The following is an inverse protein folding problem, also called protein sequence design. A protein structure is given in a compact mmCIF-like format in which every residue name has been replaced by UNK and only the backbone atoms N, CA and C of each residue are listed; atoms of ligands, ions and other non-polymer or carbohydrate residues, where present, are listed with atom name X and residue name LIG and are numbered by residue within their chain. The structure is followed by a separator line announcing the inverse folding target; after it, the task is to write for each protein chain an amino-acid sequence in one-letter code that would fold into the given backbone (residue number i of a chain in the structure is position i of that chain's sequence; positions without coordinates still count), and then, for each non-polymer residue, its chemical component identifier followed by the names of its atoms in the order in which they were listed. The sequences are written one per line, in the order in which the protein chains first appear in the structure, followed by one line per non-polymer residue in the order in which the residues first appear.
data_IF_202291938477
#
_entry.id   IF_202291938477
#
_cell.length_a   1.000
_cell.length_b   1.000
_cell.length_c   1.000
_cell.angle_alpha   90.00
_cell.angle_beta   90.00
_cell.angle_gamma   90.00
#
_symmetry.space_group_name_H-M   'P 1'
#
loop_
_entity.id
_entity.type
_entity.pdbx_description
1 polymer ?
#
# COMPACT_ATOMS: atom_id res chain seq x y z
N UNK A 1 -8.58 3.63 -0.43
CA UNK A 1 -7.87 4.73 -0.84
C UNK A 1 -7.06 6.55 -1.15
N UNK A 2 -6.20 6.83 -0.84
CA UNK A 2 -6.08 8.20 -0.71
C UNK A 2 -6.12 8.70 -1.75
N UNK A 3 -5.95 9.86 -2.04
CA UNK A 3 -5.78 10.95 -2.87
C UNK A 3 -4.31 10.82 -3.53
N UNK A 4 -3.55 10.49 -2.97
CA UNK A 4 -1.52 10.25 -3.03
C UNK A 4 -1.60 9.09 -3.58
N UNK A 5 -2.10 7.77 -3.17
CA UNK A 5 -2.20 6.85 -3.79
C UNK A 5 -2.72 6.82 -5.34
N UNK A 6 -4.20 7.33 -5.52
CA UNK A 6 -4.79 7.40 -6.96
C UNK A 6 -3.53 7.83 -7.75
N UNK A 7 -3.03 9.29 -7.71
CA UNK A 7 -2.22 9.63 -8.06
C UNK A 7 -1.10 8.85 -8.77
N UNK A 8 -0.41 8.10 -7.59
CA UNK A 8 0.69 7.54 -8.07
C UNK A 8 0.31 6.36 -9.23
N UNK A 9 -0.85 5.82 -9.00
CA UNK A 9 -1.00 4.15 -9.83
C UNK A 9 -1.24 4.86 -10.78
N UNK A 10 -1.64 6.16 -11.49
CA UNK A 10 -1.84 6.76 -12.57
C UNK A 10 -0.89 7.22 -13.24
N UNK A 11 0.18 8.04 -12.30
CA UNK A 11 1.69 8.44 -12.95
C UNK A 11 2.55 6.48 -13.70
N UNK A 12 1.91 5.88 -12.74
CA UNK A 12 2.54 4.26 -13.22
C UNK A 12 2.63 4.23 -14.92
N UNK A 13 1.24 4.28 -14.73
CA UNK A 13 0.55 3.74 -15.77
C UNK A 13 0.70 4.57 -17.04
N UNK A 14 0.45 5.44 -16.92
CA UNK A 14 0.83 6.82 -18.00
C UNK A 14 2.22 6.69 -18.36
N UNK A 15 3.23 6.49 -17.54
CA UNK A 15 4.70 6.30 -17.97
C UNK A 15 4.84 5.09 -18.54
N UNK A 16 4.10 3.82 -17.80
CA UNK A 16 4.10 2.54 -18.69
C UNK A 16 3.35 2.65 -20.50
N UNK A 17 2.18 3.38 -20.81
CA UNK A 17 1.54 3.52 -22.07
C UNK A 17 2.86 4.80 -22.85
N UNK A 18 3.44 5.46 -22.15
CA UNK A 18 4.54 6.26 -22.93
C UNK A 18 6.05 5.29 -23.16
N UNK A 19 6.13 4.07 -22.93
CA UNK A 19 7.19 3.12 -22.75
C UNK A 19 6.53 2.20 -24.28
N UNK A 20 5.25 1.97 -24.25
CA UNK A 20 5.03 0.98 -24.77
C UNK A 20 4.80 1.78 -26.20
N UNK A 21 3.98 2.33 -26.18
CA UNK A 21 4.15 4.32 -27.45
C UNK A 21 5.88 3.70 -28.25
N UNK A 22 6.75 4.18 -27.41
CA UNK A 22 7.87 4.29 -27.68
C UNK A 22 8.33 2.99 -28.28
N UNK A 23 7.97 1.85 -28.46
CA UNK A 23 8.50 0.34 -27.95
C UNK A 23 7.75 0.19 -30.12
N UNK A 24 7.03 1.41 -30.56
CA UNK A 24 5.92 0.88 -31.33
C UNK A 24 5.11 -0.24 -31.46
N UNK A 25 4.68 -0.80 -29.91
CA UNK A 25 3.58 -1.44 -30.14
C UNK A 25 2.53 -0.55 -29.38
N UNK A 26 1.26 -0.95 -29.53
CA UNK A 26 -0.53 -0.58 -29.21
C UNK A 26 -1.04 -1.25 -28.42
N UNK A 27 -1.27 -1.20 -27.48
CA UNK A 27 -2.16 -1.48 -26.68
C UNK A 27 -3.37 -0.67 -26.70
N UNK A 28 -4.61 -1.18 -26.54
CA UNK A 28 -5.61 -0.55 -26.18
C UNK A 28 -6.22 0.08 -24.77
N UNK A 29 -6.82 1.28 -25.40
CA UNK A 29 -7.26 2.21 -23.72
C UNK A 29 -7.57 0.98 -22.74
N UNK A 30 -8.42 -0.08 -22.71
CA UNK A 30 -8.79 -1.14 -21.93
C UNK A 30 -7.61 -1.39 -21.29
N UNK A 31 -6.70 -2.15 -22.08
CA UNK A 31 -5.56 -2.71 -21.24
C UNK A 31 -4.47 -1.62 -20.00
N UNK A 32 -4.65 -0.64 -20.48
CA UNK A 32 -4.18 1.06 -19.57
C UNK A 32 -5.07 0.84 -18.44
N UNK A 33 -6.30 0.97 -18.55
CA UNK A 33 -7.48 0.71 -17.58
C UNK A 33 -6.92 -0.52 -16.95
N UNK A 34 -7.65 -1.52 -16.82
CA UNK A 34 -6.51 -2.43 -16.25
C UNK A 34 -5.47 -2.68 -15.83
N UNK A 35 -4.56 -2.39 -16.37
CA UNK A 35 -3.13 -1.91 -15.58
C UNK A 35 -3.39 -0.80 -14.68
N UNK A 36 -4.45 -0.11 -14.15
CA UNK A 36 -4.45 1.03 -13.35
C UNK A 36 -5.18 0.36 -12.43
N UNK A 37 -6.23 -0.66 -12.07
CA UNK A 37 -6.65 -1.22 -11.53
C UNK A 37 -5.77 -2.00 -10.51
N UNK A 38 -5.13 -3.38 -11.54
CA UNK A 38 -4.22 -3.87 -11.02
C UNK A 38 -3.19 -3.33 -10.04
N UNK A 39 -2.62 -1.99 -10.37
CA UNK A 39 -1.64 -1.07 -9.86
C UNK A 39 -2.10 -0.85 -8.22
N UNK A 40 -3.47 -0.29 -8.72
CA UNK A 40 -4.46 0.17 -7.44
C UNK A 40 -4.12 -0.77 -6.54
N UNK A 41 -5.13 -2.33 -6.60
CA UNK A 41 -5.32 -3.14 -6.33
C UNK A 41 -4.31 -3.88 -5.35
N UNK A 42 -2.51 -3.57 -6.09
CA UNK A 42 -1.49 -4.09 -4.95
C UNK A 42 -0.88 -3.36 -4.13
N UNK A 43 -1.11 -1.36 -4.69
CA UNK A 43 -0.90 -0.44 -3.47
C UNK A 43 -1.57 -0.57 -2.32
N UNK A 44 -2.64 -0.93 -2.49
CA UNK A 44 -3.85 -1.36 -1.63
C UNK A 44 -3.73 -2.38 -0.74
N UNK A 45 -3.21 -3.74 -1.33
CA UNK A 45 -2.87 -5.04 -0.24
C UNK A 45 -1.32 -4.80 0.39
N UNK A 46 -0.46 -3.44 -0.21
CA UNK A 46 0.54 -3.54 0.62
C UNK A 46 0.15 -2.75 1.76
N UNK A 47 -0.61 -1.73 1.29
CA UNK A 47 -0.88 -0.86 2.76
C UNK A 47 -1.60 -1.76 3.76
N UNK A 48 -2.43 -2.32 3.66
CA UNK A 48 -3.25 -3.19 4.79
C UNK A 48 -1.96 -4.20 5.34
N UNK A 49 -0.90 -4.76 4.34
CA UNK A 49 0.14 -5.34 5.45
C UNK A 49 0.70 -4.70 6.23
N UNK A 50 1.24 -3.18 5.66
CA UNK A 50 1.69 -2.20 6.85
C UNK A 50 0.94 -1.93 7.88
N UNK A 51 -0.52 -1.76 7.62
CA UNK A 51 -1.23 -1.72 8.67
C UNK A 51 -1.64 -2.36 10.01
N UNK A 52 -1.66 -3.47 9.30
CA UNK A 52 -1.40 -4.64 10.31
C UNK A 52 -0.13 -4.87 11.11
N UNK A 53 0.70 -4.98 10.25
CA UNK A 53 2.52 -4.92 11.01
C UNK A 53 2.46 -3.68 12.10
N UNK A 54 1.88 -2.09 11.82
CA UNK A 54 1.67 -1.28 12.72
C UNK A 54 0.96 -1.69 13.77
N UNK A 55 -0.50 -2.19 13.72
CA UNK A 55 -1.43 -2.57 14.79
C UNK A 55 -0.61 -3.50 15.61
N UNK A 56 0.42 -4.75 15.42
CA UNK A 56 0.94 -5.77 15.89
C UNK A 56 1.54 -4.80 16.67
N UNK A 57 2.30 -3.47 16.54
CA UNK A 57 3.53 -3.25 17.16
C UNK A 57 2.78 -2.52 18.11
N UNK A 58 1.48 -1.72 17.68
CA UNK A 58 0.78 -1.13 19.13
C UNK A 58 0.43 -2.13 20.07
N UNK A 59 0.07 -3.41 19.55
CA UNK A 59 -0.35 -3.98 20.93
C UNK A 59 0.94 -4.49 21.74
N UNK A 60 2.05 -4.65 20.78
CA UNK A 60 3.42 -5.51 21.67
C UNK A 60 3.75 -4.03 22.71
N UNK A 61 3.51 -2.86 21.97
CA UNK A 61 3.49 -1.90 23.26
C UNK A 61 2.84 -1.92 24.64
N UNK A 62 1.47 -2.05 23.83
CA UNK A 62 0.48 -1.98 25.52
C UNK A 62 0.63 -3.17 25.94
N UNK A 63 0.86 -4.52 26.00
CA UNK A 63 1.65 -5.79 26.27
C UNK A 63 2.35 -5.36 27.18
N UNK A 64 3.67 -4.46 27.10
CA UNK A 64 4.28 -4.22 27.41
C UNK A 64 4.29 -3.02 28.85
N UNK A 65 3.37 -1.85 28.06
CA UNK A 65 3.01 -1.17 29.68
C UNK A 65 2.14 -1.95 30.30
N UNK A 66 1.52 -2.65 30.25
CA UNK A 66 0.57 -3.81 31.09
C UNK A 66 1.58 -4.61 32.05
N UNK A 67 2.96 -5.17 31.29
CA UNK A 67 3.48 -6.09 32.34
C UNK A 67 4.41 -5.02 33.01
N UNK A 68 4.72 -4.00 32.89
CA UNK A 68 5.24 -3.19 33.73
C UNK A 68 4.74 -2.44 34.88
N UNK A 69 3.42 -2.00 34.56
CA UNK A 69 1.98 -1.79 35.69
C UNK A 69 1.97 -3.23 36.30
N UNK A 70 2.25 -4.31 36.03
CA UNK A 70 1.79 -5.24 36.80
C UNK A 70 3.16 -5.71 38.31
N UNK A 71 4.28 -5.11 36.82
CA UNK A 71 5.98 -5.08 37.97
C UNK A 71 5.56 -3.64 39.15
N UNK A 72 5.17 -3.34 38.80
CA UNK A 72 5.29 -2.08 39.88
C UNK A 72 3.86 -2.22 41.01
N UNK A 73 2.65 -2.68 40.65
CA UNK A 73 1.66 -3.46 41.71
C UNK A 73 2.77 -4.09 42.55
N UNK A 74 3.49 -5.29 42.24
CA UNK A 74 4.10 -6.53 43.03
C UNK A 74 5.18 -6.19 43.95
N UNK A 75 5.42 -4.76 44.03
CA UNK A 75 6.54 -4.04 44.74
C UNK A 75 6.13 -3.60 45.61
#
# INVERSE_FOLDING_TARGET
MTLSQAKHAEQVVNRFRQMVAEAGDTLTDAHYQELNLLVEAALDAVIVQQLDTFANQLEQMAQAVRRDGDFFSRS
#
